data_IF_681314130598
#
_entry.id   IF_681314130598
#
_cell.length_a   1.000
_cell.length_b   1.000
_cell.length_c   1.000
_cell.angle_alpha   90.00
_cell.angle_beta   90.00
_cell.angle_gamma   90.00
#
_symmetry.space_group_name_H-M   'P 1'
#
loop_
_entity.id
_entity.type
_entity.pdbx_description
1 polymer ?
#
# COMPACT_ATOMS: atom_id res chain seq x y z
N UNK A 1 16.79 -36.97 -49.54
CA UNK A 1 15.33 -36.61 -49.30
C UNK A 1 15.44 -36.01 -47.36
N UNK A 2 15.11 -34.64 -47.33
CA UNK A 2 14.73 -33.86 -46.10
C UNK A 2 14.80 -34.35 -44.95
N UNK A 3 16.03 -33.75 -44.37
CA UNK A 3 16.28 -33.86 -42.88
C UNK A 3 14.94 -32.66 -42.42
N UNK A 4 14.49 -33.50 -41.70
CA UNK A 4 13.38 -32.39 -40.46
C UNK A 4 13.78 -31.73 -39.17
N UNK A 5 14.10 -30.99 -39.31
CA UNK A 5 14.63 -29.85 -37.97
C UNK A 5 13.21 -29.64 -37.23
N UNK A 6 13.30 -30.41 -35.90
CA UNK A 6 12.12 -30.31 -35.01
C UNK A 6 13.01 -28.82 -34.40
N UNK A 7 12.10 -28.04 -34.38
CA UNK A 7 11.90 -26.87 -33.66
C UNK A 7 11.20 -27.02 -32.41
N UNK A 8 11.96 -27.51 -31.22
CA UNK A 8 11.37 -27.35 -30.21
C UNK A 8 10.98 -26.08 -29.73
N UNK A 9 9.47 -25.42 -29.11
CA UNK A 9 9.67 -24.23 -28.35
C UNK A 9 11.14 -23.85 -27.45
N UNK A 10 11.82 -23.16 -27.69
CA UNK A 10 12.19 -22.76 -26.45
C UNK A 10 11.20 -22.30 -25.23
N UNK A 11 11.54 -23.60 -23.94
CA UNK A 11 10.88 -23.00 -23.15
C UNK A 11 10.77 -20.96 -23.02
N UNK A 12 9.24 -20.44 -22.80
CA UNK A 12 9.62 -19.06 -22.33
C UNK A 12 10.17 -19.45 -20.90
N UNK A 13 11.49 -19.00 -20.92
CA UNK A 13 11.93 -18.87 -19.26
C UNK A 13 11.14 -17.82 -18.87
N UNK A 14 10.49 -18.17 -17.89
CA UNK A 14 9.35 -17.75 -16.83
C UNK A 14 10.88 -16.25 -16.45
N UNK A 15 10.05 -15.62 -17.25
CA UNK A 15 10.96 -13.75 -17.06
C UNK A 15 10.30 -13.57 -15.47
N UNK A 16 11.15 -13.09 -14.65
CA UNK A 16 11.37 -13.01 -12.97
C UNK A 16 10.72 -11.77 -13.21
N UNK A 17 9.33 -11.83 -12.56
CA UNK A 17 8.40 -11.00 -12.20
C UNK A 17 9.35 -9.43 -11.09
N UNK A 18 10.34 -9.98 -10.91
CA UNK A 18 10.91 -8.97 -10.17
C UNK A 18 11.19 -7.78 -11.16
N UNK A 19 11.52 -7.07 -10.51
CA UNK A 19 12.41 -5.48 -11.46
C UNK A 19 13.54 -6.10 -12.16
N UNK A 20 14.16 -5.79 -13.31
CA UNK A 20 15.05 -6.39 -14.10
C UNK A 20 16.52 -5.89 -13.81
N UNK A 21 16.68 -4.98 -12.54
CA UNK A 21 17.98 -4.08 -12.95
C UNK A 21 18.35 -4.53 -10.91
N UNK A 22 19.31 -5.58 -11.11
CA UNK A 22 19.87 -5.72 -9.79
C UNK A 22 20.71 -4.52 -8.97
N UNK A 23 20.95 -3.21 -9.66
CA UNK A 23 21.78 -2.15 -9.40
C UNK A 23 20.77 -1.33 -8.38
N UNK A 24 18.72 -1.09 -9.42
CA UNK A 24 18.66 -1.05 -9.23
C UNK A 24 17.24 -1.15 -7.56
N UNK A 25 17.33 -2.53 -7.56
CA UNK A 25 16.76 -3.39 -6.13
C UNK A 25 18.26 -3.15 -5.19
N UNK A 26 19.11 -3.25 -5.40
CA UNK A 26 20.00 -2.53 -4.22
C UNK A 26 20.16 -1.34 -3.85
N UNK A 27 20.26 -0.01 -4.62
CA UNK A 27 20.33 1.16 -4.43
C UNK A 27 18.97 1.22 -3.80
N UNK A 28 17.62 0.72 -4.33
CA UNK A 28 16.29 0.75 -3.66
C UNK A 28 16.39 0.40 -2.09
N UNK A 29 16.92 -0.86 -1.84
CA UNK A 29 17.18 -1.50 -0.49
C UNK A 29 17.76 -0.87 0.35
N UNK A 30 18.97 -0.07 0.11
CA UNK A 30 19.90 1.17 0.53
C UNK A 30 19.05 2.19 1.11
N UNK A 31 17.76 2.43 0.23
CA UNK A 31 16.89 3.84 0.00
C UNK A 31 16.36 3.54 1.63
N UNK A 32 15.38 2.18 1.50
CA UNK A 32 14.50 1.66 2.54
C UNK A 32 15.51 1.86 3.84
N UNK A 33 16.65 0.84 4.14
CA UNK A 33 17.29 0.60 5.21
C UNK A 33 18.03 2.23 5.60
N UNK A 34 18.13 3.50 4.58
CA UNK A 34 18.48 4.89 5.28
C UNK A 34 16.97 5.54 5.58
N UNK A 35 15.75 5.04 4.96
CA UNK A 35 14.76 5.79 5.49
C UNK A 35 14.59 4.81 6.85
N UNK A 36 14.48 3.94 7.11
CA UNK A 36 14.00 3.29 8.23
C UNK A 36 15.16 3.58 10.11
N UNK A 37 16.21 4.33 9.31
CA UNK A 37 17.31 4.95 10.30
C UNK A 37 17.12 6.52 10.16
N UNK A 38 16.05 6.83 9.50
CA UNK A 38 15.43 8.10 9.17
C UNK A 38 16.85 9.02 8.94
N UNK A 39 17.60 8.61 8.03
CA UNK A 39 18.92 9.65 7.29
C UNK A 39 18.11 10.13 5.61
N UNK A 40 17.08 10.40 5.59
CA UNK A 40 16.31 11.25 4.32
C UNK A 40 17.55 11.40 3.57
N UNK A 41 18.27 12.41 3.85
CA UNK A 41 19.41 12.87 2.43
C UNK A 41 20.06 11.45 1.97
N UNK A 42 20.39 10.11 2.25
CA UNK A 42 20.85 9.37 2.36
C UNK A 42 19.89 8.47 1.16
N UNK A 43 18.33 8.44 2.05
CA UNK A 43 17.70 8.02 1.69
C UNK A 43 17.08 7.88 -0.13
N UNK A 44 17.09 9.29 0.11
CA UNK A 44 16.74 9.71 -1.19
C UNK A 44 17.93 9.99 -2.62
N UNK A 45 19.12 9.87 -1.92
CA UNK A 45 20.29 10.10 -2.78
C UNK A 45 20.38 8.68 -3.49
N UNK A 46 20.16 7.47 -2.33
CA UNK A 46 20.09 6.04 -2.77
C UNK A 46 18.82 5.95 -4.11
N UNK A 47 17.28 6.08 -3.73
CA UNK A 47 16.43 5.82 -4.25
C UNK A 47 16.70 6.99 -5.98
N UNK A 48 17.50 7.79 -5.71
CA UNK A 48 17.80 8.78 -7.30
C UNK A 48 19.08 7.81 -7.85
N UNK A 49 19.44 6.93 -7.18
CA UNK A 49 20.42 5.77 -8.09
C UNK A 49 19.60 4.88 -8.68
N UNK A 50 18.75 4.16 -7.63
CA UNK A 50 17.55 3.46 -8.01
C UNK A 50 16.63 3.88 -9.23
N UNK A 51 16.25 4.50 -9.09
CA UNK A 51 15.10 5.28 -10.39
C UNK A 51 15.71 5.62 -11.74
N UNK A 52 17.41 5.82 -11.74
CA UNK A 52 18.42 6.07 -12.57
C UNK A 52 18.76 4.72 -13.30
N UNK A 53 18.69 3.83 -12.37
CA UNK A 53 18.92 2.49 -13.35
C UNK A 53 17.80 1.57 -13.52
N UNK A 54 16.54 1.77 -12.98
CA UNK A 54 15.38 1.27 -13.20
C UNK A 54 14.43 2.37 -13.12
N UNK A 55 14.04 3.40 -14.36
CA UNK A 55 13.13 4.45 -14.18
C UNK A 55 11.77 4.36 -14.59
N UNK A 56 11.08 4.64 -13.78
CA UNK A 56 9.64 4.58 -13.79
C UNK A 56 9.17 5.45 -15.45
N UNK A 57 7.93 5.07 -15.66
CA UNK A 57 7.20 5.46 -16.68
C UNK A 57 6.47 6.00 -16.32
N UNK A 58 5.52 6.68 -17.53
CA UNK A 58 3.67 6.91 -17.30
C UNK A 58 3.50 5.97 -17.68
N UNK A 59 1.61 5.61 -17.21
CA UNK A 59 1.19 4.73 -17.27
C UNK A 59 0.76 5.21 -19.03
N UNK A 60 0.22 4.43 -19.93
CA UNK A 60 -0.97 4.69 -21.11
C UNK A 60 -2.33 4.91 -20.55
N UNK A 61 -2.91 5.00 -21.77
CA UNK A 61 -4.22 5.87 -21.19
C UNK A 61 -5.13 4.56 -20.62
N UNK A 62 -4.83 3.35 -21.59
CA UNK A 62 -5.25 1.50 -20.80
C UNK A 62 -5.01 1.73 -19.71
N UNK A 63 -3.61 1.76 -19.18
CA UNK A 63 -3.52 1.31 -17.65
C UNK A 63 -4.01 2.30 -16.71
N UNK A 64 -3.79 3.61 -17.29
CA UNK A 64 -4.67 4.43 -16.16
C UNK A 64 -6.00 4.19 -16.00
N UNK A 65 -6.66 3.96 -16.83
CA UNK A 65 -8.14 3.05 -17.06
C UNK A 65 -8.80 1.39 -16.14
N UNK A 66 -6.82 1.23 -16.23
CA UNK A 66 -7.12 -0.07 -15.49
C UNK A 66 -6.91 0.22 -14.25
N UNK A 67 -5.76 0.99 -14.09
CA UNK A 67 -5.72 0.84 -12.56
C UNK A 67 -6.68 2.00 -11.36
N UNK A 68 -7.54 2.54 -12.21
CA UNK A 68 -8.89 3.07 -11.61
C UNK A 68 -9.58 1.92 -11.70
N UNK A 69 -10.19 1.04 -12.41
CA UNK A 69 -11.73 0.55 -12.35
C UNK A 69 -10.56 -0.33 -11.11
N UNK A 70 -9.56 -1.04 -10.90
CA UNK A 70 -9.12 -2.21 -10.68
C UNK A 70 -9.06 -1.68 -8.63
N UNK A 71 -9.18 -0.30 -8.58
CA UNK A 71 -9.32 -0.01 -7.17
C UNK A 71 -9.72 0.16 -6.67
N UNK A 72 -10.46 -0.68 -5.24
CA UNK A 72 -11.30 -1.07 -4.54
C UNK A 72 -11.86 -0.12 -3.73
N UNK A 73 -13.27 -0.09 -3.56
CA UNK A 73 -13.82 0.95 -2.58
C UNK A 73 -13.49 0.62 -1.27
N UNK A 74 -12.58 2.61 -0.65
CA UNK A 74 -12.52 2.63 0.22
C UNK A 74 -13.94 2.56 1.14
N UNK A 75 -13.45 2.46 2.68
CA UNK A 75 -14.18 2.43 3.45
C UNK A 75 -14.06 2.69 4.61
N UNK A 76 -14.51 3.95 5.82
CA UNK A 76 -14.07 4.11 7.28
C UNK A 76 -14.81 4.04 7.83
N UNK A 77 -14.82 4.62 9.10
CA UNK A 77 -15.45 4.88 9.54
C UNK A 77 -16.02 6.43 10.15
N UNK A 78 -17.58 6.56 10.06
CA UNK A 78 -17.98 8.28 9.81
C UNK A 78 -17.17 8.92 10.65
N UNK A 79 -16.77 9.05 11.57
CA UNK A 79 -15.67 9.97 12.73
C UNK A 79 -14.69 9.86 12.54
N UNK A 80 -13.72 9.18 11.52
CA UNK A 80 -12.52 9.59 11.26
C UNK A 80 -12.18 10.82 10.58
N UNK A 81 -11.31 11.50 11.82
CA UNK A 81 -10.78 12.81 11.69
C UNK A 81 -9.68 13.06 10.69
N UNK A 82 -9.01 12.21 10.41
CA UNK A 82 -7.81 12.16 9.86
C UNK A 82 -8.10 12.25 7.92
N UNK A 83 -8.52 13.47 7.34
CA UNK A 83 -8.38 12.90 5.83
C UNK A 83 -7.35 12.63 4.92
N UNK A 84 -7.86 11.95 3.76
CA UNK A 84 -6.79 11.03 3.55
C UNK A 84 -6.11 12.33 2.27
N UNK A 85 -4.71 12.82 2.52
CA UNK A 85 -3.90 13.84 1.51
C UNK A 85 -4.00 13.09 -0.28
N UNK A 86 -3.36 12.78 -0.22
CA UNK A 86 -2.82 11.99 -0.95
C UNK A 86 -2.93 10.24 -1.25
N UNK A 87 -3.07 9.90 -2.65
CA UNK A 87 -3.51 8.86 -3.00
C UNK A 87 -2.36 8.46 -4.46
N UNK A 88 -1.43 7.32 -4.57
CA UNK A 88 -0.71 6.90 -5.85
C UNK A 88 -1.22 5.54 -5.50
N UNK A 89 -1.07 5.32 -7.07
CA UNK A 89 -1.17 3.86 -7.42
C UNK A 89 0.33 3.40 -8.81
N UNK A 90 0.83 2.69 -8.31
CA UNK A 90 1.85 1.94 -9.12
C UNK A 90 1.63 0.82 -9.64
N UNK A 91 1.44 0.31 -11.19
CA UNK A 91 1.40 -0.51 -11.95
C UNK A 91 2.53 -1.46 -12.25
N UNK A 92 2.60 -2.99 -11.76
CA UNK A 92 3.97 -3.79 -11.65
C UNK A 92 4.17 -3.37 -13.56
N UNK A 93 5.58 -3.69 -13.80
CA UNK A 93 5.77 -3.37 -15.42
C UNK A 93 5.55 -5.32 -15.85
N UNK A 94 5.66 -6.06 -15.20
CA UNK A 94 5.56 -7.36 -15.69
C UNK A 94 4.69 -8.46 -14.78
N UNK A 95 4.55 -7.99 -13.65
CA UNK A 95 3.65 -8.84 -13.33
C UNK A 95 2.22 -8.43 -13.13
N UNK A 96 1.28 -8.87 -13.18
CA UNK A 96 -0.43 -8.29 -13.18
C UNK A 96 -0.70 -7.90 -11.39
N UNK A 97 -0.01 -6.81 -10.83
CA UNK A 97 -0.49 -6.34 -9.94
C UNK A 97 -0.25 -4.49 -9.95
N UNK A 98 -0.92 -3.95 -9.00
CA UNK A 98 -1.12 -2.79 -8.83
C UNK A 98 -0.56 -2.52 -7.21
N UNK A 99 0.21 -1.31 -6.84
CA UNK A 99 0.07 -1.10 -5.68
C UNK A 99 -0.82 0.04 -5.22
N UNK A 100 -1.48 -0.11 -4.28
CA UNK A 100 -2.19 1.45 -4.13
C UNK A 100 -1.65 2.46 -2.37
N UNK A 101 -1.47 3.27 -2.76
CA UNK A 101 -0.74 3.96 -1.37
C UNK A 101 -1.31 4.99 -1.08
N UNK A 102 -1.79 5.20 0.42
CA UNK A 102 -2.98 6.22 0.72
C UNK A 102 -2.10 6.81 1.75
N UNK A 103 -2.01 8.48 2.10
CA UNK A 103 -1.12 9.20 3.13
C UNK A 103 -2.40 10.00 3.66
N UNK A 104 -2.67 9.18 5.00
CA UNK A 104 -3.57 10.36 5.60
C UNK A 104 -2.83 11.31 6.39
N UNK A 105 -3.56 12.10 7.08
CA UNK A 105 -3.33 13.40 7.63
C UNK A 105 -2.12 13.13 8.89
N UNK A 106 -2.36 12.41 9.92
CA UNK A 106 -1.42 11.70 10.69
C UNK A 106 -2.68 9.92 11.32
N UNK A 107 -1.69 9.88 12.15
CA UNK A 107 -2.62 8.62 12.78
C UNK A 107 -2.80 9.24 14.66
N UNK A 108 -3.85 8.69 15.57
CA UNK A 108 -3.92 9.33 16.49
C UNK A 108 -3.35 9.43 17.28
N UNK A 109 -2.13 8.08 17.35
CA UNK A 109 -0.79 7.77 18.71
C UNK A 109 0.57 8.09 18.39
N UNK A 110 0.70 9.02 17.48
CA UNK A 110 2.22 9.56 17.09
C UNK A 110 1.94 11.05 16.73
N UNK A 111 1.37 12.16 17.05
CA UNK A 111 1.51 13.20 17.15
C UNK A 111 2.81 14.11 16.91
N UNK A 112 4.31 13.49 17.21
CA UNK A 112 5.33 13.69 17.39
C UNK A 112 6.68 13.30 16.62
N UNK A 113 6.05 11.79 16.25
CA UNK A 113 7.06 11.15 15.78
C UNK A 113 7.49 11.58 14.31
N UNK A 114 7.45 12.97 14.13
CA UNK A 114 7.76 14.22 12.82
C UNK A 114 7.45 13.32 11.06
N UNK A 115 6.52 12.10 11.23
CA UNK A 115 6.26 11.47 10.16
C UNK A 115 4.94 12.58 9.49
N UNK A 116 4.76 13.00 8.56
CA UNK A 116 4.03 14.32 8.48
C UNK A 116 2.72 13.21 7.72
N UNK A 117 2.78 12.20 7.58
CA UNK A 117 1.06 11.36 7.08
C UNK A 117 1.62 9.61 7.98
N UNK A 118 0.06 9.62 8.04
CA UNK A 118 0.32 7.96 8.08
C UNK A 118 0.22 7.48 6.60
N UNK A 119 1.41 6.06 6.28
CA UNK A 119 1.12 6.04 4.99
C UNK A 119 0.61 4.22 5.46
N UNK A 120 -0.48 3.87 4.60
CA UNK A 120 -1.07 2.72 4.48
C UNK A 120 -1.03 2.53 2.78
N UNK A 121 -0.24 1.07 2.80
CA UNK A 121 -0.70 0.24 1.24
C UNK A 121 -1.44 -1.11 1.53
N UNK A 122 -1.86 -1.31 0.34
CA UNK A 122 -2.62 -2.63 -0.80
C UNK A 122 -1.90 -2.76 -1.90
N UNK A 123 -2.80 -3.92 -2.25
CA UNK A 123 -1.97 -4.41 -3.58
C UNK A 123 -3.05 -4.84 -3.96
N UNK A 124 -3.46 -4.92 -5.25
CA UNK A 124 -4.75 -5.66 -6.17
C UNK A 124 -3.69 -6.55 -7.26
N UNK A 125 -3.79 -8.34 -6.99
CA UNK A 125 -3.74 -8.96 -8.29
C UNK A 125 -4.84 -8.90 -9.41
N UNK A 126 -4.42 -8.95 -10.83
CA UNK A 126 -4.98 -8.78 -11.57
C UNK A 126 -5.33 -10.25 -12.39
N UNK A 127 -5.84 -10.58 -13.03
CA UNK A 127 -6.45 -12.17 -13.52
C UNK A 127 -5.21 -11.80 -14.60
N UNK A 128 -4.98 -12.75 -15.31
CA UNK A 128 -3.44 -13.33 -15.92
C UNK A 128 -3.57 -12.32 -17.42
N UNK A 129 -4.11 -11.86 -18.00
CA UNK A 129 -5.16 -10.86 -18.95
C UNK A 129 -4.78 -10.17 -18.39
N UNK A 130 -4.71 -9.48 -17.15
CA UNK A 130 -4.45 -8.16 -16.48
C UNK A 130 -5.76 -7.11 -16.83
N UNK A 131 -7.15 -7.85 -16.81
CA UNK A 131 -8.47 -6.82 -17.27
C UNK A 131 -9.20 -6.50 -15.94
N UNK A 132 -8.94 -7.60 -15.19
CA UNK A 132 -9.75 -7.46 -13.49
C UNK A 132 -9.07 -7.57 -12.33
N UNK A 133 -9.76 -7.16 -11.52
CA UNK A 133 -9.07 -7.70 -10.20
C UNK A 133 -9.51 -9.10 -9.58
N UNK A 134 -8.62 -9.78 -8.82
CA UNK A 134 -9.08 -11.48 -8.41
C UNK A 134 -8.50 -11.42 -6.97
N UNK A 135 -7.88 -10.34 -6.62
CA UNK A 135 -7.54 -10.44 -5.36
C UNK A 135 -6.53 -9.21 -4.98
N UNK A 136 -7.25 -9.08 -3.41
CA UNK A 136 -6.42 -7.47 -2.68
C UNK A 136 -5.62 -8.55 -1.48
N UNK A 137 -4.31 -7.75 -1.38
CA UNK A 137 -3.34 -8.08 -0.04
C UNK A 137 -3.50 -6.67 0.38
N UNK A 138 -4.27 -6.25 1.81
CA UNK A 138 -3.64 -5.22 2.58
C UNK A 138 -2.52 -5.13 3.59
N UNK A 139 -1.77 -4.44 3.81
CA UNK A 139 -0.86 -4.12 5.07
C UNK A 139 -1.32 -3.67 6.19
N UNK A 140 -1.85 -4.79 6.90
CA UNK A 140 -2.34 -4.54 8.22
C UNK A 140 -1.61 -4.49 10.04
N UNK A 141 -1.14 -3.29 9.98
CA UNK A 141 -0.33 -3.46 11.56
C UNK A 141 0.93 -4.67 11.16
N UNK A 142 1.64 -4.51 10.30
CA UNK A 142 2.83 -5.10 10.01
C UNK A 142 2.51 -6.59 9.96
N UNK A 143 1.39 -6.87 9.06
CA UNK A 143 0.69 -8.29 8.75
C UNK A 143 0.16 -7.91 7.44
N UNK A 144 0.56 -9.03 6.56
CA UNK A 144 0.07 -9.00 5.21
C UNK A 144 -1.83 -10.20 4.80
N UNK A 145 -2.82 -9.14 4.87
CA UNK A 145 -3.82 -9.90 4.70
C UNK A 145 -4.47 -9.91 3.40
N UNK A 146 -4.62 -11.52 2.89
CA UNK A 146 -4.61 -11.68 1.41
C UNK A 146 -6.58 -12.24 1.65
N UNK A 147 -7.44 -11.89 0.37
CA UNK A 147 -9.03 -11.85 0.15
C UNK A 147 -9.07 -12.18 -1.52
N UNK A 148 -9.98 -12.49 -1.41
CA UNK A 148 -10.75 -12.96 -3.39
C UNK A 148 -11.84 -11.68 -3.24
N UNK A 149 -12.02 -11.08 -2.47
CA UNK A 149 -13.09 -10.13 -2.38
C UNK A 149 -12.00 -8.93 -2.66
N UNK A 150 -11.62 -8.75 -3.98
CA UNK A 150 -10.48 -7.29 -4.54
C UNK A 150 -11.73 -5.89 -4.83
N UNK A 151 -12.91 -5.91 -4.10
CA UNK A 151 -13.36 -4.72 -4.77
C UNK A 151 -13.84 -3.94 -3.37
N UNK A 152 -13.41 -4.60 -1.87
CA UNK A 152 -13.85 -3.44 -0.68
C UNK A 152 -12.11 -3.69 -0.41
N UNK A 153 -11.78 -2.32 -0.01
CA UNK A 153 -11.15 -2.15 1.67
C UNK A 153 -11.35 -1.54 2.54
N UNK A 154 -11.20 -1.36 3.97
CA UNK A 154 -11.60 -1.24 5.04
C UNK A 154 -10.34 -0.48 5.85
N UNK A 155 -10.80 0.89 6.21
CA UNK A 155 -9.37 1.67 6.63
C UNK A 155 -9.97 2.05 8.42
N UNK A 156 -8.87 1.18 9.35
CA UNK A 156 -9.47 1.66 10.69
C UNK A 156 -9.48 2.78 10.93
N UNK A 157 -10.28 3.09 11.66
CA UNK A 157 -10.60 4.12 12.75
C UNK A 157 -9.21 4.68 13.46
N UNK A 158 -8.63 6.12 12.90
CA UNK A 158 -7.92 6.98 13.77
C UNK A 158 -6.12 5.98 13.76
N UNK A 159 -5.99 4.99 13.21
CA UNK A 159 -4.93 4.17 12.77
C UNK A 159 -4.86 3.78 11.52
N UNK A 160 -5.48 3.70 10.87
CA UNK A 160 -5.39 3.59 9.60
C UNK A 160 -4.91 2.63 9.00
N UNK A 161 -5.05 1.31 10.28
CA UNK A 161 -4.89 0.21 9.54
C UNK A 161 -5.77 -1.08 8.22
N UNK A 162 -5.08 -1.33 6.98
CA UNK A 162 -5.90 -1.31 5.60
C UNK A 162 -6.74 -2.78 5.74
N UNK A 163 -7.94 -3.09 5.88
CA UNK A 163 -8.30 -4.43 6.18
C UNK A 163 -9.41 -4.97 4.79
N UNK A 164 -9.48 -6.55 4.44
CA UNK A 164 -10.10 -6.95 3.43
C UNK A 164 -11.20 -6.92 3.72
N UNK A 165 -12.04 -7.09 2.44
CA UNK A 165 -13.25 -7.22 2.57
C UNK A 165 -13.78 -8.64 3.57
N UNK A 166 -13.47 -9.67 3.59
CA UNK A 166 -13.83 -10.66 4.74
C UNK A 166 -12.84 -10.60 6.47
N UNK A 167 -12.38 -9.50 6.76
CA UNK A 167 -11.59 -9.17 7.84
C UNK A 167 -12.05 -9.72 9.51
N UNK A 168 -13.09 -10.02 8.89
CA UNK A 168 -14.10 -10.20 10.50
C UNK A 168 -13.94 -11.97 10.18
N UNK A 169 -13.36 -12.59 9.37
CA UNK A 169 -13.30 -14.24 9.18
C UNK A 169 -12.34 -14.22 9.95
N UNK A 170 -10.90 -13.72 9.90
CA UNK A 170 -9.65 -13.56 10.37
C UNK A 170 -9.60 -13.20 11.95
N UNK A 171 -9.60 -14.54 12.97
CA UNK A 171 -9.74 -14.73 14.28
C UNK A 171 -8.37 -13.19 14.76
N UNK A 172 -7.34 -13.38 14.29
CA UNK A 172 -6.44 -12.41 14.84
C UNK A 172 -6.62 -11.29 14.65
N UNK A 173 -7.16 -10.95 13.68
CA UNK A 173 -7.37 -9.22 13.00
C UNK A 173 -9.05 -8.72 13.71
N UNK A 174 -9.31 -9.78 14.07
CA UNK A 174 -10.71 -9.42 15.34
C UNK A 174 -10.49 -9.15 16.56
N UNK A 175 -9.55 -9.76 17.09
CA UNK A 175 -9.12 -10.05 18.20
C UNK A 175 -8.34 -8.74 18.44
N UNK A 176 -7.01 -8.25 17.74
CA UNK A 176 -6.43 -7.25 17.50
C UNK A 176 -7.20 -5.92 17.52
N UNK A 177 -8.64 -6.01 16.75
CA UNK A 177 -9.37 -4.77 16.43
C UNK A 177 -10.12 -4.50 17.93
N UNK A 178 -10.47 -5.38 18.49
CA UNK A 178 -10.84 -5.68 19.86
C UNK A 178 -9.85 -4.85 20.81
N UNK A 179 -8.92 -5.46 20.84
CA UNK A 179 -7.59 -4.76 21.96
C UNK A 179 -7.58 -2.90 20.98
N UNK A 180 -7.66 -3.13 20.12
CA UNK A 180 -7.43 -1.25 19.78
C UNK A 180 -8.90 -0.16 20.12
N UNK A 181 -9.68 -0.92 19.67
CA UNK A 181 -10.92 -0.27 20.78
C UNK A 181 -11.09 -0.42 21.88
N UNK A 182 -10.68 -1.27 22.64
CA UNK A 182 -10.51 -1.50 24.19
C UNK A 182 -9.88 -0.01 24.76
N UNK A 183 -8.55 0.12 23.65
CA UNK A 183 -7.39 0.92 24.14
C UNK A 183 -7.97 2.44 23.77
N UNK A 184 -8.35 2.15 21.99
CA UNK A 184 -8.86 4.14 21.98
C UNK A 184 -10.18 4.23 22.98
N UNK A 185 -11.09 3.74 23.42
CA UNK A 185 -12.33 4.10 23.60
C UNK A 185 -11.93 4.37 25.41
N UNK A 186 -11.19 3.89 25.90
CA UNK A 186 -10.97 3.88 27.54
C UNK A 186 -9.47 4.46 27.47
N UNK A 187 -8.72 4.32 27.06
CA UNK A 187 -7.17 5.46 27.05
C UNK A 187 -7.70 6.32 26.33
N UNK A 188 -7.90 6.29 25.03
CA UNK A 188 -7.97 7.45 24.49
C UNK A 188 -6.76 7.05 23.44
N UNK A 189 -6.60 8.32 22.67
CA UNK A 189 -4.87 8.50 21.92
C UNK A 189 -3.92 8.63 22.97
N UNK A 190 -2.39 8.18 22.64
CA UNK A 190 -1.61 8.52 23.30
C UNK A 190 -0.68 10.30 23.44
N UNK A 191 0.18 10.82 24.19
CA UNK A 191 0.56 12.30 24.67
C UNK A 191 -0.72 13.25 24.41
N UNK A 192 -1.97 12.94 25.56
CA UNK A 192 -3.07 14.20 25.35
C UNK A 192 -2.94 15.41 25.05
N UNK A 193 -1.92 15.70 26.36
CA UNK A 193 -0.83 17.36 25.74
C UNK A 193 -0.67 17.59 25.14
N UNK A 194 -0.24 16.70 24.17
CA UNK A 194 0.91 17.13 23.05
C UNK A 194 -0.14 18.49 21.92
N UNK A 195 0.75 19.87 21.96
CA UNK A 195 0.39 20.75 21.10
C UNK A 195 0.19 20.39 19.31
N UNK A 196 0.90 19.69 19.41
CA UNK A 196 0.53 18.66 17.68
C UNK A 196 -0.32 17.77 17.66
N UNK A 197 -0.83 17.38 18.65
CA UNK A 197 -2.17 16.44 18.84
C UNK A 197 -3.42 17.82 18.56
N UNK A 198 -3.72 19.11 18.85
CA UNK A 198 -4.59 20.42 19.27
C UNK A 198 -5.58 20.33 18.46
N UNK A 199 -6.90 19.95 18.75
CA UNK A 199 -7.92 19.68 17.83
C UNK A 199 -8.24 17.83 17.65
N UNK A 200 -7.55 17.21 17.44
CA UNK A 200 -7.72 15.75 17.41
C UNK A 200 -8.50 15.21 18.31
N UNK A 201 -9.52 13.82 18.30
CA UNK A 201 -10.06 13.30 19.07
C UNK A 201 -9.00 12.59 20.30
N UNK A 202 -9.88 13.11 21.51
CA UNK A 202 -9.18 12.24 22.75
C UNK A 202 -8.90 10.88 23.12
N UNK A 203 -10.45 10.48 22.35
CA UNK A 203 -10.66 8.47 21.71
C UNK A 203 -12.09 8.83 21.57
N UNK A 204 -12.33 7.58 20.99
CA UNK A 204 -13.12 6.75 20.37
C UNK A 204 -14.51 7.16 21.53
N UNK A 205 -15.30 7.52 21.02
CA UNK A 205 -16.64 8.25 21.65
C UNK A 205 -17.66 6.56 21.25
N UNK A 206 -17.78 6.28 20.46
CA UNK A 206 -18.99 5.10 19.67
C UNK A 206 -18.93 3.73 20.67
N UNK A 207 -19.68 2.55 20.36
CA UNK A 207 -19.23 1.26 21.27
C UNK A 207 -18.45 0.40 20.00
N UNK A 208 -18.59 -0.29 20.54
CA UNK A 208 -17.88 -1.53 19.65
C UNK A 208 -18.54 -1.75 18.05
N UNK A 209 -19.58 -2.04 18.02
CA UNK A 209 -20.47 -2.15 16.90
C UNK A 209 -20.66 -0.60 15.85
N UNK A 210 -20.26 0.63 16.22
CA UNK A 210 -20.06 1.83 15.66
C UNK A 210 -18.29 1.77 15.22
N UNK A 211 -17.55 0.89 16.13
CA UNK A 211 -16.43 1.07 15.63
C UNK A 211 -15.73 0.14 14.35
N UNK A 212 -16.26 -1.00 14.13
CA UNK A 212 -16.28 -2.06 12.85
C UNK A 212 -17.09 -1.89 11.94
N UNK A 213 -17.77 -1.01 11.88
CA UNK A 213 -19.31 -1.06 10.73
C UNK A 213 -18.87 -0.14 9.72
N UNK A 214 -17.63 0.38 9.50
CA UNK A 214 -16.90 1.25 8.06
C UNK A 214 -18.26 1.54 7.26
N UNK A 215 -19.27 2.15 7.61
CA UNK A 215 -20.43 2.81 6.77
C UNK A 215 -20.52 3.95 6.27
N UNK A 216 -18.64 4.70 6.40
CA UNK A 216 -18.47 5.90 5.36
C UNK A 216 -17.77 6.00 4.31
N UNK A 217 -18.07 5.50 3.09
CA UNK A 217 -17.85 5.31 1.69
C UNK A 217 -16.49 6.88 1.64
N UNK A 218 -15.67 6.34 0.96
CA UNK A 218 -14.99 7.64 0.62
C UNK A 218 -14.88 7.80 -0.46
N UNK A 219 -14.79 9.04 -1.18
CA UNK A 219 -14.86 9.06 -2.50
C UNK A 219 -13.25 8.83 -3.20
N UNK A 220 -13.68 8.29 -4.58
CA UNK A 220 -12.56 7.76 -5.17
C UNK A 220 -11.55 8.21 -5.22
N UNK A 221 -10.25 8.24 -4.70
CA UNK A 221 -9.19 9.48 -4.19
C UNK A 221 -8.42 9.36 -5.84
N UNK A 222 -7.90 11.07 -6.49
CA UNK A 222 -7.28 11.67 -7.49
C UNK A 222 -5.85 10.72 -6.96
N UNK A 223 -5.82 9.39 -7.85
CA UNK A 223 -4.70 8.76 -8.12
C UNK A 223 -3.68 9.61 -9.04
N UNK A 224 -2.92 9.31 -8.21
CA UNK A 224 -1.44 9.72 -8.95
C UNK A 224 -0.89 8.56 -9.46
N UNK A 225 -0.53 8.41 -11.13
CA UNK A 225 -0.19 6.99 -11.02
C UNK A 225 1.48 6.87 -11.89
N UNK A 226 1.90 5.64 -11.81
CA UNK A 226 3.44 5.52 -12.60
C UNK A 226 3.41 3.38 -12.81
N UNK A 227 3.93 3.70 -13.74
CA UNK A 227 4.61 1.82 -13.51
C UNK A 227 5.43 2.07 -13.55
N UNK A 228 6.53 1.14 -12.52
CA UNK A 228 7.57 1.02 -11.78
C UNK A 228 7.46 -0.90 -11.10
N UNK A 229 8.44 -1.04 -10.78
CA UNK A 229 8.86 -2.50 -10.07
C UNK A 229 9.61 -1.74 -8.23
N UNK A 230 9.80 -0.10 -8.15
CA UNK A 230 10.12 0.45 -7.18
C UNK A 230 9.14 1.64 -6.54
N UNK A 231 8.20 0.82 -5.64
CA UNK A 231 7.45 1.91 -5.58
C UNK A 231 8.07 3.00 -4.30
N UNK A 232 8.75 2.48 -3.26
CA UNK A 232 9.43 3.31 -2.39
C UNK A 232 10.35 4.63 -3.20
N UNK A 233 11.13 4.07 -3.95
CA UNK A 233 11.64 5.46 -4.80
C UNK A 233 11.10 6.12 -5.53
N UNK A 234 10.17 5.57 -6.49
CA UNK A 234 8.99 6.05 -6.73
C UNK A 234 8.00 7.37 -6.04
N UNK A 235 7.31 6.60 -5.09
CA UNK A 235 7.22 7.75 -4.31
C UNK A 235 7.92 9.07 -3.53
N UNK A 236 9.00 8.75 -3.52
CA UNK A 236 10.03 9.66 -2.73
C UNK A 236 10.41 11.15 -3.81
N UNK A 237 10.74 9.84 -5.36
CA UNK A 237 11.30 10.99 -6.22
C UNK A 237 10.59 11.65 -6.64
N UNK A 238 9.08 11.41 -7.43
CA UNK A 238 8.41 11.51 -7.98
C UNK A 238 6.58 12.28 -7.72
N UNK A 239 6.16 11.88 -6.80
CA UNK A 239 5.04 12.26 -5.74
C UNK A 239 5.06 12.98 -4.87
N UNK A 240 5.83 12.32 -3.69
CA UNK A 240 5.82 13.10 -2.26
C UNK A 240 6.68 14.11 -2.23
N UNK A 241 6.31 15.72 -1.65
CA UNK A 241 7.06 16.33 -1.44
C UNK A 241 7.79 16.50 0.14
N UNK A 242 7.22 15.80 1.03
CA UNK A 242 7.05 15.03 2.14
C UNK A 242 7.55 13.87 2.53
N UNK A 243 7.88 13.72 4.26
CA UNK A 243 8.63 12.45 4.41
C UNK A 243 7.63 11.16 4.74
N UNK A 244 7.81 9.76 4.44
CA UNK A 244 6.62 8.97 4.74
C UNK A 244 7.15 7.54 5.16
N UNK A 245 6.63 7.00 5.87
CA UNK A 245 7.51 5.78 6.71
C UNK A 245 7.42 4.38 5.38
N UNK A 246 8.70 3.87 4.34
CA UNK A 246 8.75 3.20 4.14
C UNK A 246 8.00 1.89 4.05
N UNK A 247 7.38 0.91 2.68
CA UNK A 247 6.29 0.07 2.94
C UNK A 247 7.44 -0.94 2.19
N UNK A 248 7.00 -2.30 2.78
CA UNK A 248 7.03 -3.39 1.84
C UNK A 248 7.07 -3.07 0.12
N UNK A 249 7.63 -3.64 -0.83
CA UNK A 249 7.48 -2.95 -2.06
C UNK A 249 6.39 -3.63 -2.61
N UNK A 250 6.35 -5.17 -2.99
CA UNK A 250 5.47 -5.69 -3.17
C UNK A 250 5.42 -6.76 -2.28
N UNK A 251 3.93 -7.78 -2.66
CA UNK A 251 3.52 -9.04 -1.47
C UNK A 251 4.70 -10.36 -2.02
N UNK A 252 4.48 -11.16 -1.18
CA UNK A 252 5.72 -12.18 -0.88
C UNK A 252 4.94 -13.13 -2.70
N UNK A 253 3.60 -12.78 -2.65
CA UNK A 253 2.91 -13.71 -3.67
C UNK A 253 3.46 -12.86 -5.05
N UNK A 254 3.56 -11.98 -4.91
CA UNK A 254 4.29 -11.30 -6.52
C UNK A 254 4.47 -12.49 -7.41
N UNK A 255 5.38 -13.14 -7.37
CA UNK A 255 6.02 -14.42 -8.24
C UNK A 255 5.76 -15.58 -7.78
N UNK A 256 4.91 -16.09 -6.72
CA UNK A 256 4.52 -16.98 -6.97
C UNK A 256 3.51 -17.73 -8.12
N UNK A 257 4.34 -18.69 -8.32
CA UNK A 257 3.81 -19.71 -9.73
C UNK A 257 2.61 -19.90 -8.86
N UNK A 258 1.34 -19.97 -9.67
CA UNK A 258 -0.30 -20.42 -9.75
C UNK A 258 -0.26 -21.90 -9.38
N UNK A 259 -0.57 -22.06 -8.40
CA UNK A 259 -0.89 -23.62 -8.07
C UNK A 259 -1.53 -24.27 -9.88
#
# INVERSE_FOLDING_TARGET
>A
MKALWLLFPLPLLAQPCACPSPAALEANAQGMEAHARRSLTEASAAYTKAIAAAPPRVPTEDEQALIRAAAPRLFTQAGEAFPLKDAVAILHPSAPWIAYHLFWDDDIDFPDDNDPCDHEVFWVRLDDARRKPVELVTYYHGRLLGSSDATRAFVQWGKHGTLPGDWHSMEAVRLDMRRTYDRLSTRGRDYPGSPLAEGWPLKFAGAWEDFIRFDRELPAPRWRTAVSCLNNAVLNRRFLRYNFAAKTEWPPQLCAEQP
#
